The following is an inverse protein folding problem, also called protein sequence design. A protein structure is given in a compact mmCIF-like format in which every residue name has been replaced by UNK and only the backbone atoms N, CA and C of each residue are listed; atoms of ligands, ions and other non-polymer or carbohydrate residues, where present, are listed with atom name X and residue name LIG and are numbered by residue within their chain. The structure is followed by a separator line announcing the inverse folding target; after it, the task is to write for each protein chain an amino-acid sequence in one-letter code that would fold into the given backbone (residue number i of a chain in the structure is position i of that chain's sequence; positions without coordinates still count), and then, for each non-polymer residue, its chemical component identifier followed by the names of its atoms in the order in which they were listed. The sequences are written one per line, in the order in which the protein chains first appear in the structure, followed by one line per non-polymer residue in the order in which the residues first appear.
data_IF_235409815309
#
_entry.id   IF_235409815309
#
_cell.length_a   1.000
_cell.length_b   1.000
_cell.length_c   1.000
_cell.angle_alpha   90.00
_cell.angle_beta   90.00
_cell.angle_gamma   90.00
#
_symmetry.space_group_name_H-M   'P 1'
#
loop_
_entity.id
_entity.type
_entity.pdbx_description
1 polymer ?
#
# COMPACT_ATOMS: atom_id res chain seq x y z
N UNK A 1 42.99 -3.04 -15.53
CA UNK A 1 42.17 -4.19 -14.85
C UNK A 1 41.40 -3.51 -13.91
N UNK A 2 40.09 -3.02 -14.43
CA UNK A 2 39.03 -2.47 -13.76
C UNK A 2 38.55 -3.48 -12.86
N UNK A 3 38.85 -3.23 -11.24
CA UNK A 3 38.17 -4.06 -10.53
C UNK A 3 36.29 -3.69 -10.48
N UNK A 4 35.58 -4.77 -11.59
CA UNK A 4 33.93 -4.07 -11.31
C UNK A 4 33.80 -3.96 -10.00
N UNK A 5 33.29 -3.18 -9.38
CA UNK A 5 33.05 -2.35 -8.45
C UNK A 5 31.64 -3.26 -8.05
N UNK A 6 31.30 -4.37 -7.32
CA UNK A 6 29.92 -4.51 -7.43
C UNK A 6 29.36 -4.09 -5.70
N UNK A 7 27.86 -3.90 -6.47
CA UNK A 7 27.23 -3.71 -5.01
C UNK A 7 26.97 -4.51 -4.10
N UNK A 8 27.26 -4.13 -2.82
CA UNK A 8 26.76 -4.69 -1.83
C UNK A 8 25.30 -4.83 -0.73
N UNK A 9 24.94 -6.19 -1.35
CA UNK A 9 23.53 -6.20 -0.31
C UNK A 9 23.56 -6.45 0.51
N UNK A 10 22.78 -6.68 1.84
CA UNK A 10 23.57 -7.08 3.07
C UNK A 10 22.83 -8.78 3.42
N UNK A 11 22.96 -9.16 4.63
CA UNK A 11 22.80 -10.58 4.56
C UNK A 11 21.21 -11.33 4.41
N UNK A 12 19.91 -10.05 4.36
CA UNK A 12 18.88 -10.46 3.63
C UNK A 12 18.51 -10.53 2.42
N UNK A 13 19.49 -10.14 1.58
CA UNK A 13 20.07 -9.58 0.03
C UNK A 13 19.63 -8.24 -0.56
N UNK A 14 19.23 -7.41 0.58
CA UNK A 14 18.66 -6.16 1.02
C UNK A 14 19.89 -4.84 0.29
N UNK A 15 19.74 -4.22 -0.09
CA UNK A 15 20.46 -2.83 -0.17
C UNK A 15 19.12 -1.26 0.17
N UNK A 16 19.64 -0.27 1.28
CA UNK A 16 19.09 0.69 1.67
C UNK A 16 19.37 1.51 0.32
N UNK A 17 17.64 1.99 -0.03
CA UNK A 17 17.86 3.02 -1.27
C UNK A 17 17.56 4.41 -0.35
N UNK A 18 17.80 5.79 -0.79
CA UNK A 18 17.53 6.95 -0.26
C UNK A 18 16.88 7.67 -1.38
N UNK A 19 15.60 7.92 -1.80
CA UNK A 19 15.27 8.39 -3.15
C UNK A 19 15.19 10.08 -2.57
N UNK A 20 15.67 10.64 -3.50
CA UNK A 20 15.76 12.22 -3.87
C UNK A 20 14.87 13.11 -5.04
N UNK A 21 14.35 14.06 -4.75
CA UNK A 21 14.45 14.66 -6.41
C UNK A 21 15.13 15.80 -7.27
N UNK A 22 14.95 16.41 -8.15
CA UNK A 22 16.02 17.28 -8.67
C UNK A 22 16.37 18.12 -8.49
N UNK A 23 15.75 18.27 -7.11
CA UNK A 23 16.21 19.66 -6.13
C UNK A 23 17.14 19.24 -5.03
N UNK A 24 17.33 17.90 -4.84
CA UNK A 24 18.17 16.97 -3.94
C UNK A 24 17.39 17.23 -2.14
N UNK A 25 16.15 16.85 -2.80
CA UNK A 25 15.07 16.93 -1.54
C UNK A 25 14.87 15.71 -1.09
N UNK A 26 15.67 15.07 0.34
CA UNK A 26 15.44 14.19 0.22
C UNK A 26 13.64 13.06 0.37
N UNK A 27 13.14 12.28 -0.58
CA UNK A 27 11.72 12.12 -0.37
C UNK A 27 11.53 10.88 0.29
N UNK A 28 12.06 9.76 0.43
CA UNK A 28 11.63 8.64 1.23
C UNK A 28 13.04 8.11 1.12
N UNK A 29 13.20 6.70 2.26
CA UNK A 29 13.75 5.84 2.34
C UNK A 29 13.25 4.38 2.12
N UNK A 30 13.58 3.55 1.23
CA UNK A 30 13.28 1.96 1.32
C UNK A 30 14.38 1.40 1.12
N UNK A 31 14.22 -0.26 0.42
CA UNK A 31 15.18 -1.51 0.60
C UNK A 31 14.73 -1.90 -1.25
N UNK A 32 15.85 -2.25 -2.13
CA UNK A 32 15.95 -2.66 -2.78
C UNK A 32 16.35 -4.35 -2.68
N UNK A 33 15.99 -5.46 -3.64
CA UNK A 33 16.76 -6.55 -3.57
C UNK A 33 17.06 -6.68 -4.91
N UNK A 34 17.98 -7.44 -5.51
CA UNK A 34 18.35 -7.12 -6.72
C UNK A 34 17.62 -7.55 -7.79
N UNK A 35 15.98 -8.25 -7.68
CA UNK A 35 14.88 -7.82 -8.80
C UNK A 35 14.38 -6.69 -8.35
N UNK A 36 14.50 -5.84 -7.32
CA UNK A 36 13.73 -4.53 -7.44
C UNK A 36 14.41 -3.84 -8.07
N UNK A 37 15.60 -3.68 -8.15
CA UNK A 37 16.96 -3.12 -9.04
C UNK A 37 16.96 -3.10 -9.83
N UNK A 38 16.77 -4.48 -10.94
CA UNK A 38 16.65 -5.22 -11.90
C UNK A 38 15.23 -4.14 -12.87
N UNK A 39 14.24 -4.63 -11.99
CA UNK A 39 12.91 -3.96 -12.44
C UNK A 39 12.55 -2.60 -12.40
N UNK A 40 13.54 -1.58 -11.42
CA UNK A 40 13.73 -0.35 -11.65
C UNK A 40 14.53 0.20 -12.77
N UNK A 41 16.15 -0.78 -13.15
CA UNK A 41 16.58 -0.58 -14.29
C UNK A 41 15.69 -0.80 -15.89
N UNK A 42 14.47 -1.62 -15.92
CA UNK A 42 13.79 -1.88 -17.02
C UNK A 42 13.12 -0.92 -17.65
N UNK A 43 12.63 -0.76 -16.18
CA UNK A 43 10.93 0.16 -16.64
C UNK A 43 10.96 1.66 -16.34
N UNK A 44 12.27 2.24 -16.01
CA UNK A 44 12.68 3.54 -15.51
C UNK A 44 11.70 3.93 -14.52
N UNK A 45 10.85 3.58 -13.84
CA UNK A 45 10.23 3.78 -12.62
C UNK A 45 10.74 2.94 -11.10
N UNK A 46 10.57 3.33 -9.91
CA UNK A 46 11.29 3.07 -8.56
C UNK A 46 10.17 1.48 -8.41
N UNK A 47 11.05 0.54 -8.32
CA UNK A 47 10.55 -0.41 -8.01
C UNK A 47 11.46 -0.94 -5.94
N UNK A 48 10.73 -1.51 -5.69
CA UNK A 48 11.40 -2.19 -4.03
C UNK A 48 10.81 -3.23 -3.43
N UNK A 49 11.64 -3.46 -2.46
CA UNK A 49 11.34 -4.86 -1.67
C UNK A 49 11.06 -4.52 0.19
N UNK A 50 9.53 -4.88 -0.02
CA UNK A 50 8.86 -4.54 1.41
C UNK A 50 9.20 -5.85 2.45
N UNK A 51 10.48 -5.22 3.31
CA UNK A 51 10.21 -6.20 4.41
C UNK A 51 9.59 -6.65 5.01
N UNK A 52 8.13 -6.05 5.24
CA UNK A 52 7.35 -6.94 6.11
C UNK A 52 6.31 -7.46 5.87
N UNK A 53 6.14 -7.44 4.37
CA UNK A 53 5.40 -7.98 3.26
C UNK A 53 6.45 -9.39 2.42
N UNK A 54 7.65 -9.19 2.32
CA UNK A 54 8.31 -10.01 1.47
C UNK A 54 8.08 -10.09 0.13
N UNK A 55 7.56 -9.09 -0.30
CA UNK A 55 7.38 -9.05 -1.89
C UNK A 55 7.95 -7.68 -2.06
N UNK A 56 7.83 -7.52 -3.63
CA UNK A 56 7.90 -6.84 -4.52
C UNK A 56 6.92 -5.56 -4.74
N UNK A 57 7.26 -4.34 -5.18
CA UNK A 57 5.73 -3.44 -5.01
C UNK A 57 6.78 -2.20 -5.70
N UNK A 58 5.73 -1.83 -6.69
CA UNK A 58 6.23 -0.48 -7.47
C UNK A 58 5.46 1.03 -6.69
N UNK A 59 6.68 1.92 -6.73
CA UNK A 59 6.03 3.32 -5.98
C UNK A 59 4.92 3.79 -6.92
N UNK A 60 4.18 4.18 -6.00
CA UNK A 60 2.94 5.07 -6.97
C UNK A 60 1.97 3.54 -7.51
N UNK A 61 1.75 2.27 -7.29
CA UNK A 61 0.84 1.19 -8.00
C UNK A 61 -0.12 1.44 -7.23
N UNK A 62 -0.36 2.21 -6.06
CA UNK A 62 -1.83 2.32 -5.09
C UNK A 62 -2.17 3.54 -5.45
N UNK A 63 -1.69 4.54 -5.21
CA UNK A 63 -1.97 5.71 -5.34
C UNK A 63 -2.02 6.94 -6.77
N UNK A 64 -1.16 6.14 -7.97
CA UNK A 64 -0.66 6.65 -8.79
C UNK A 64 0.58 8.02 -8.70
N UNK A 65 0.91 8.19 -8.02
CA UNK A 65 2.20 8.93 -7.03
C UNK A 65 3.53 7.96 -7.42
N UNK A 66 3.65 8.13 -8.90
CA UNK A 66 4.96 7.40 -9.18
C UNK A 66 6.16 7.91 -9.07
N UNK A 67 7.37 7.54 -9.19
CA UNK A 67 8.70 7.96 -8.95
C UNK A 67 9.39 7.38 -10.39
N UNK A 68 9.51 8.53 -11.63
CA UNK A 68 10.13 8.39 -12.72
C UNK A 68 11.66 8.36 -12.03
N UNK A 69 12.79 7.49 -12.61
CA UNK A 69 13.93 7.33 -12.25
C UNK A 69 14.73 8.49 -13.02
N UNK A 70 15.73 9.51 -12.60
CA UNK A 70 16.77 9.89 -13.37
C UNK A 70 17.77 9.28 -13.56
N UNK A 71 18.25 9.23 -12.18
CA UNK A 71 19.95 8.83 -11.77
C UNK A 71 20.03 7.67 -10.90
N UNK A 72 21.12 6.77 -11.06
CA UNK A 72 20.83 5.35 -9.73
C UNK A 72 22.52 6.25 -9.27
N UNK A 73 22.85 6.36 -8.13
CA UNK A 73 23.95 6.56 -8.03
C UNK A 73 24.89 5.74 -6.61
N UNK A 74 25.37 4.57 -6.65
CA UNK A 74 26.43 3.63 -5.44
C UNK A 74 26.78 5.15 -4.59
N UNK A 75 27.23 4.93 -3.25
CA UNK A 75 27.72 5.72 -2.56
C UNK A 75 29.38 4.92 -2.46
N UNK A 76 30.33 5.46 -1.95
CA UNK A 76 31.98 5.43 -1.96
C UNK A 76 32.27 3.52 -1.03
N UNK A 77 31.60 2.75 -0.55
CA UNK A 77 31.75 1.29 -0.25
C UNK A 77 30.82 0.79 -1.08
N UNK A 78 29.76 0.84 -1.67
CA UNK A 78 28.38 0.23 -2.58
C UNK A 78 27.53 -0.50 -1.99
N UNK A 79 27.13 0.15 -0.52
CA UNK A 79 26.73 -0.90 -0.08
C UNK A 79 24.87 0.39 0.53
N UNK A 80 24.81 1.41 -0.30
CA UNK A 80 23.43 2.00 -0.22
C UNK A 80 23.25 2.91 -1.67
N UNK A 81 22.24 3.11 -2.26
CA UNK A 81 21.98 3.93 -3.21
C UNK A 81 21.33 5.16 -3.21
N UNK A 82 22.09 6.27 -3.67
CA UNK A 82 20.89 7.22 -3.84
C UNK A 82 20.24 7.41 -5.49
N UNK A 83 18.78 7.64 -5.28
CA UNK A 83 18.07 6.90 -6.90
C UNK A 83 17.20 8.69 -6.20
N UNK A 84 18.20 9.53 -7.73
CA UNK A 84 17.03 10.79 -8.21
C UNK A 84 15.59 10.69 -9.20
N UNK A 85 14.62 11.21 -8.62
CA UNK A 85 13.74 10.58 -9.49
C UNK A 85 12.73 12.20 -9.72
N UNK A 86 11.93 12.27 -11.06
CA UNK A 86 10.79 12.91 -10.89
C UNK A 86 9.88 12.33 -10.02
N UNK A 87 9.25 12.97 -9.46
CA UNK A 87 7.93 12.73 -8.34
C UNK A 87 7.23 12.94 -9.28
N UNK A 88 6.18 12.27 -9.68
CA UNK A 88 4.73 12.05 -10.41
C UNK A 88 3.59 12.58 -9.41
N UNK A 89 2.30 13.23 -9.12
CA UNK A 89 1.97 13.81 -8.42
C UNK A 89 2.24 14.02 -7.38
N UNK A 90 1.14 14.65 -6.30
CA UNK A 90 1.97 15.90 -5.67
C UNK A 90 2.43 15.29 -3.88
N UNK A 91 3.06 14.21 -4.01
CA UNK A 91 3.55 13.86 -3.01
C UNK A 91 3.66 12.47 -2.53
N UNK A 92 5.54 11.97 -2.37
CA UNK A 92 6.00 10.57 -1.95
C UNK A 92 5.28 10.08 -0.62
N UNK A 93 5.08 10.79 0.47
CA UNK A 93 4.51 10.75 1.67
C UNK A 93 3.09 9.87 1.49
N UNK A 94 2.63 8.51 2.14
CA UNK A 94 1.38 8.03 2.36
C UNK A 94 0.64 9.06 3.21
N UNK A 95 0.84 9.63 4.01
CA UNK A 95 0.02 10.35 5.26
C UNK A 95 -0.22 11.91 4.28
N UNK A 96 0.06 12.06 2.76
CA UNK A 96 -0.26 12.88 2.24
C UNK A 96 1.34 14.00 2.31
N UNK A 97 1.86 13.99 2.53
CA UNK A 97 3.25 15.04 2.74
C UNK A 97 4.48 14.78 1.43
N UNK A 98 4.74 15.96 0.96
CA UNK A 98 5.31 15.47 -0.49
C UNK A 98 7.10 14.53 0.09
N UNK A 99 7.13 14.70 1.50
CA UNK A 99 8.56 14.00 1.83
C UNK A 99 7.99 12.84 3.17
N UNK A 100 8.53 11.79 3.26
CA UNK A 100 8.46 11.17 4.67
C UNK A 100 8.90 11.52 5.70
N UNK A 101 10.05 12.57 5.77
CA UNK A 101 10.84 13.63 6.46
C UNK A 101 10.34 14.74 7.16
N UNK A 102 9.10 14.74 7.63
CA UNK A 102 8.34 15.80 7.89
C UNK A 102 7.86 15.92 9.07
N UNK A 103 8.27 14.96 10.17
CA UNK A 103 8.02 14.81 11.98
C UNK A 103 10.16 15.52 12.05
N UNK A 104 9.71 16.77 12.52
CA UNK A 104 11.18 17.51 13.36
C UNK A 104 11.04 16.46 14.83
N UNK A 105 12.42 16.02 15.10
CA UNK A 105 12.76 15.74 16.39
C UNK A 105 13.35 17.23 16.90
N UNK A 106 13.10 17.34 18.28
CA UNK A 106 13.96 18.43 19.07
C UNK A 106 15.01 17.61 19.65
N UNK A 107 15.90 18.39 20.12
CA UNK A 107 16.95 18.27 20.76
C UNK A 107 16.83 17.74 22.08
N UNK A 108 17.37 17.23 22.65
CA UNK A 108 17.28 15.77 24.20
C UNK A 108 15.80 15.14 23.83
N UNK A 109 14.84 15.35 23.20
CA UNK A 109 13.75 14.69 23.05
C UNK A 109 13.77 13.36 22.09
N UNK A 110 13.33 12.44 21.47
CA UNK A 110 13.34 11.27 20.66
C UNK A 110 12.35 11.10 20.27
N UNK A 111 11.31 11.64 21.15
CA UNK A 111 10.50 11.83 20.19
C UNK A 111 9.69 12.82 19.14
N UNK A 112 9.04 12.48 17.85
CA UNK A 112 8.65 13.08 16.91
C UNK A 112 7.42 14.31 17.58
N UNK A 113 8.06 15.96 17.12
CA UNK A 113 7.36 16.56 17.80
C UNK A 113 6.42 17.34 16.59
N UNK A 114 4.85 16.64 16.68
CA UNK A 114 3.88 17.44 15.71
C UNK A 114 3.74 18.53 15.51
N UNK A 115 4.49 19.77 15.98
CA UNK A 115 4.35 21.08 16.31
C UNK A 115 5.84 21.53 15.31
N UNK A 116 5.12 21.65 13.97
CA UNK A 116 6.28 22.25 13.17
C UNK A 116 6.23 21.49 12.25
N UNK A 117 5.08 20.38 11.77
CA UNK A 117 4.71 19.62 10.39
C UNK A 117 4.25 20.48 9.91
N UNK A 118 4.54 20.34 8.24
CA UNK A 118 4.03 20.93 7.58
C UNK A 118 2.57 20.56 7.02
N UNK A 119 1.56 21.73 6.53
CA UNK A 119 0.15 21.17 6.10
C UNK A 119 0.73 19.95 4.85
N UNK A 120 -0.63 18.99 4.65
CA UNK A 120 -0.45 17.88 3.51
C UNK A 120 -0.68 18.60 2.61
N UNK A 121 0.19 18.39 1.01
CA UNK A 121 0.07 18.79 -0.22
C UNK A 121 -1.20 18.19 -0.86
N UNK A 122 -1.70 16.88 -0.20
CA UNK A 122 -2.69 16.37 -0.55
C UNK A 122 -3.56 15.67 0.41
N UNK A 123 -4.91 15.41 0.00
CA UNK A 123 -5.99 14.32 0.84
C UNK A 123 -4.98 12.91 0.56
N UNK A 124 -5.05 11.99 1.45
CA UNK A 124 -4.20 10.85 1.53
C UNK A 124 -5.70 9.83 1.30
N UNK A 125 -6.85 10.38 1.84
CA UNK A 125 -8.32 9.90 1.66
C UNK A 125 -8.59 9.68 0.03
N UNK A 126 -8.56 10.83 -0.37
CA UNK A 126 -8.23 11.24 -1.88
C UNK A 126 -8.26 9.79 -2.77
N UNK A 127 -6.72 10.33 -2.27
CA UNK A 127 -5.33 9.16 -3.30
C UNK A 127 -5.68 7.39 -2.98
N UNK A 128 -5.96 7.15 -1.60
CA UNK A 128 -6.03 5.92 -1.48
C UNK A 128 -7.22 5.34 -1.52
N UNK A 129 -8.44 6.44 -1.42
CA UNK A 129 -9.73 5.88 -0.71
C UNK A 129 -10.27 5.09 -1.99
N UNK A 130 -10.30 4.91 -3.29
CA UNK A 130 -10.38 3.92 -4.43
C UNK A 130 -10.31 2.68 -4.25
N UNK A 131 -8.72 2.76 -3.86
CA UNK A 131 -8.15 1.23 -3.84
C UNK A 131 -8.37 0.82 -2.14
N UNK A 132 -8.91 1.14 -1.17
CA UNK A 132 -9.60 0.75 0.23
C UNK A 132 -10.23 -0.73 -0.27
N UNK A 133 -11.00 -0.89 -0.75
CA UNK A 133 -11.34 -2.75 -1.39
C UNK A 133 -10.69 -3.60 -1.50
N UNK A 134 -9.69 -2.97 -1.83
CA UNK A 134 -8.04 -3.41 -2.46
C UNK A 134 -7.32 -3.97 -1.15
N UNK A 135 -7.17 -3.08 -0.38
CA UNK A 135 -6.31 -3.35 0.88
C UNK A 135 -6.56 -4.04 1.62
N UNK A 136 -8.23 -3.93 1.50
CA UNK A 136 -9.14 -4.53 2.59
C UNK A 136 -9.02 -6.35 2.14
N UNK A 137 -9.33 -6.28 0.61
CA UNK A 137 -9.04 -7.53 0.20
C UNK A 137 -7.37 -8.50 0.81
N UNK A 138 -6.79 -7.70 0.69
CA UNK A 138 -5.16 -8.15 0.91
C UNK A 138 -5.01 -8.32 2.93
N UNK A 139 -5.61 -7.45 3.48
CA UNK A 139 -5.37 -7.37 4.98
C UNK A 139 -6.44 -8.80 5.12
N UNK A 140 -7.58 -9.25 4.80
CA UNK A 140 -8.24 -10.40 5.24
C UNK A 140 -7.25 -11.64 4.10
N UNK A 141 -7.08 -11.49 3.41
CA UNK A 141 -5.94 -12.55 2.48
C UNK A 141 -5.21 -13.11 3.65
N UNK A 142 -4.16 -12.61 3.78
CA UNK A 142 -3.58 -12.06 5.27
C UNK A 142 -3.75 -12.91 6.20
N UNK A 143 -5.00 -12.09 7.25
CA UNK A 143 -5.63 -12.61 8.29
C UNK A 143 -6.02 -14.51 7.70
N UNK A 144 -6.28 -14.74 6.51
CA UNK A 144 -6.75 -16.16 6.26
C UNK A 144 -5.09 -16.75 6.92
N UNK A 145 -4.10 -16.27 6.17
CA UNK A 145 -2.97 -17.29 6.09
C UNK A 145 -1.99 -17.26 7.08
N UNK A 146 -2.36 -16.38 7.91
CA UNK A 146 -1.71 -15.61 9.40
C UNK A 146 -2.25 -15.56 10.29
N UNK A 147 -3.29 -16.51 11.21
CA UNK A 147 -4.56 -16.45 12.03
C UNK A 147 -4.13 -15.22 13.33
N UNK A 148 -5.03 -14.27 13.80
CA UNK A 148 -4.62 -13.43 14.68
C UNK A 148 -5.72 -13.53 15.97
N UNK A 149 -5.39 -14.12 17.19
CA UNK A 149 -6.14 -13.99 18.53
C UNK A 149 -6.89 -13.04 17.91
N UNK A 150 -8.23 -13.29 18.33
CA UNK A 150 -9.62 -12.20 19.02
C UNK A 150 -10.07 -11.31 17.77
N UNK A 151 -9.52 -11.97 16.28
CA UNK A 151 -9.54 -10.93 15.12
C UNK A 151 -10.95 -11.87 14.23
N UNK A 152 -12.40 -10.98 14.29
CA UNK A 152 -13.43 -11.49 13.27
C UNK A 152 -13.37 -11.86 12.43
N UNK A 153 -12.14 -11.27 11.63
CA UNK A 153 -12.02 -12.11 10.08
C UNK A 153 -11.73 -13.61 10.38
N UNK A 154 -10.49 -14.01 11.39
CA UNK A 154 -10.76 -15.47 11.77
C UNK A 154 -11.69 -16.28 12.11
N UNK A 155 -12.44 -15.37 13.04
CA UNK A 155 -13.83 -16.05 13.82
C UNK A 155 -14.13 -16.41 12.41
N UNK A 156 -14.62 -15.94 11.13
CA UNK A 156 -15.27 -15.97 10.28
C UNK A 156 -15.35 -17.09 9.32
N UNK A 157 -14.01 -17.09 8.89
CA UNK A 157 -13.21 -18.57 8.56
C UNK A 157 -13.42 -19.61 9.13
N UNK A 158 -13.41 -19.56 10.68
CA UNK A 158 -13.22 -20.74 11.90
C UNK A 158 -14.40 -21.35 11.39
N UNK A 159 -15.35 -20.49 11.44
CA UNK A 159 -16.68 -20.76 11.70
C UNK A 159 -17.30 -21.26 9.88
N UNK A 160 -16.59 -20.92 9.00
CA UNK A 160 -16.56 -21.80 7.75
C UNK A 160 -17.78 -20.79 6.88
N UNK A 161 -17.96 -21.54 5.63
CA UNK A 161 -18.79 -20.74 4.40
C UNK A 161 -20.15 -20.30 5.22
N UNK A 162 -20.55 -21.44 5.93
CA UNK A 162 -22.36 -21.08 5.86
C UNK A 162 -22.21 -19.81 6.89
N UNK A 163 -21.54 -19.77 7.58
CA UNK A 163 -21.43 -18.51 8.41
C UNK A 163 -21.19 -17.29 7.48
N UNK A 164 -20.03 -17.43 7.01
CA UNK A 164 -19.91 -16.10 5.92
C UNK A 164 -21.02 -15.82 4.90
N UNK A 165 -21.67 -16.69 4.56
CA UNK A 165 -23.08 -16.59 3.78
C UNK A 165 -24.15 -15.77 4.76
N UNK A 166 -24.09 -16.51 5.42
CA UNK A 166 -25.42 -16.01 6.49
C UNK A 166 -24.75 -14.45 7.10
N UNK A 167 -23.80 -14.42 7.66
CA UNK A 167 -23.80 -12.80 7.51
C UNK A 167 -23.96 -11.95 5.85
N UNK A 168 -23.42 -12.21 4.95
CA UNK A 168 -23.82 -11.66 3.86
C UNK A 168 -25.26 -11.52 4.04
N UNK A 169 -26.19 -12.29 4.06
CA UNK A 169 -27.43 -12.01 3.85
C UNK A 169 -27.99 -11.06 4.97
N UNK A 170 -27.53 -11.10 6.32
CA UNK A 170 -27.98 -10.51 6.92
C UNK A 170 -27.57 -8.89 6.95
N UNK A 171 -26.49 -8.48 6.39
CA UNK A 171 -26.02 -7.15 5.89
C UNK A 171 -26.95 -6.86 4.67
N UNK A 172 -26.76 -7.74 3.21
CA UNK A 172 -28.59 -7.49 2.32
C UNK A 172 -29.54 -6.83 2.54
N UNK A 173 -29.46 -7.97 4.28
CA UNK A 173 -31.41 -6.82 4.31
C UNK A 173 -31.35 -5.71 5.16
N UNK A 174 -30.21 -5.62 5.76
CA UNK A 174 -29.99 -4.50 6.47
C UNK A 174 -29.75 -3.06 5.53
N UNK A 175 -29.12 -3.35 4.76
CA UNK A 175 -28.85 -1.83 3.37
C UNK A 175 -30.33 -1.94 2.79
N UNK A 176 -31.38 -2.69 2.29
CA UNK A 176 -32.50 -2.94 2.34
C UNK A 176 -33.27 -2.16 3.28
N UNK A 177 -33.01 -2.07 4.22
CA UNK A 177 -34.12 -1.00 5.65
C UNK A 177 -33.56 -0.07 5.68
N UNK A 178 -32.34 0.34 5.57
CA UNK A 178 -31.63 1.60 6.01
C UNK A 178 -31.71 2.34 4.74
N UNK A 179 -31.40 1.36 3.50
CA UNK A 179 -32.05 2.47 2.19
C UNK A 179 -34.07 2.54 2.35
N UNK A 180 -34.96 1.65 2.63
CA UNK A 180 -36.01 2.46 3.02
C UNK A 180 -36.52 3.18 3.82
N UNK A 181 -35.74 3.21 4.93
CA UNK A 181 -36.11 4.49 6.11
C UNK A 181 -35.67 5.59 5.65
N UNK A 182 -34.51 5.83 4.66
CA UNK A 182 -34.20 7.09 4.01
C UNK A 182 -33.33 7.81 5.37
N UNK A 183 -32.10 6.95 5.73
CA UNK A 183 -30.95 7.22 6.48
C UNK A 183 -29.83 6.64 6.12
N UNK A 184 -28.98 7.87 5.49
CA UNK A 184 -28.18 8.32 4.77
C UNK A 184 -26.64 7.44 5.69
N UNK A 185 -26.56 7.67 6.82
CA UNK A 185 -25.40 7.35 7.41
C UNK A 185 -25.19 5.85 7.79
N UNK A 186 -27.10 5.21 8.36
CA UNK A 186 -26.82 3.73 8.17
C UNK A 186 -26.76 3.64 6.74
N UNK A 187 -27.26 3.21 5.80
CA UNK A 187 -27.19 3.52 4.43
C UNK A 187 -25.49 2.67 4.10
N UNK A 188 -24.73 4.40 4.23
CA UNK A 188 -23.42 3.85 4.41
C UNK A 188 -22.71 2.69 5.03
N UNK A 189 -22.96 3.02 6.51
CA UNK A 189 -21.87 1.90 7.03
C UNK A 189 -22.97 0.53 7.02
N UNK A 190 -24.29 -0.02 6.39
CA UNK A 190 -24.96 -1.39 6.24
C UNK A 190 -24.04 -1.87 4.82
N UNK A 191 -23.81 -0.91 4.07
CA UNK A 191 -23.64 -0.80 2.55
C UNK A 191 -21.87 -1.01 2.92
N UNK A 192 -20.89 -0.79 3.87
CA UNK A 192 -19.89 -0.87 4.51
C UNK A 192 -19.57 -2.61 4.51
N UNK A 193 -20.09 -2.64 5.78
CA UNK A 193 -20.58 -4.21 6.16
C UNK A 193 -20.50 -5.23 4.76
N UNK A 194 -21.67 -4.95 4.08
CA UNK A 194 -21.95 -5.60 2.86
C UNK A 194 -20.26 -6.21 2.32
N UNK A 195 -19.71 -4.80 1.63
CA UNK A 195 -18.53 -5.31 1.05
C UNK A 195 -17.58 -5.43 1.99
N UNK A 196 -17.54 -5.74 3.03
CA UNK A 196 -16.81 -6.51 3.89
C UNK A 196 -16.81 -7.93 3.85
N UNK A 197 -18.01 -8.83 4.28
CA UNK A 197 -18.41 -9.61 3.86
C UNK A 197 -18.69 -10.40 2.74
N UNK A 198 -18.26 -9.64 1.77
CA UNK A 198 -18.18 -9.60 0.21
C UNK A 198 -17.00 -10.22 -0.42
N UNK A 199 -15.62 -9.31 -0.04
CA UNK A 199 -14.62 -9.60 0.40
C UNK A 199 -14.12 -10.87 1.15
N UNK A 200 -14.49 -11.07 2.27
CA UNK A 200 -14.25 -12.27 3.26
C UNK A 200 -14.83 -13.28 2.27
N UNK A 201 -16.00 -13.56 1.45
CA UNK A 201 -16.69 -14.71 0.53
C UNK A 201 -15.46 -14.87 -0.47
N UNK A 202 -14.87 -13.59 -1.10
CA UNK A 202 -14.00 -13.91 -1.92
C UNK A 202 -12.67 -14.42 -1.78
N UNK A 203 -12.26 -14.03 -0.51
CA UNK A 203 -11.04 -15.03 0.01
C UNK A 203 -11.33 -15.99 -0.07
N UNK A 204 -11.88 -16.52 0.75
CA UNK A 204 -12.76 -17.88 1.21
C UNK A 204 -12.78 -18.68 -0.37
N UNK A 205 -13.06 -18.27 -1.36
CA UNK A 205 -13.40 -18.75 -2.93
C UNK A 205 -12.04 -18.62 -3.65
N UNK A 206 -11.17 -18.12 -3.10
CA UNK A 206 -9.65 -17.94 -3.85
C UNK A 206 -10.01 -16.62 -5.00
N UNK A 207 -11.01 -16.33 -5.16
CA UNK A 207 -11.48 -15.18 -6.03
C UNK A 207 -10.22 -13.67 -5.77
N UNK A 208 -9.66 -13.12 -6.69
CA UNK A 208 -9.32 -11.73 -6.40
C UNK A 208 -9.94 -10.57 -7.19
N UNK A 209 -10.07 -9.64 -6.58
CA UNK A 209 -11.22 -8.24 -6.74
C UNK A 209 -11.19 -7.97 -8.37
N UNK A 210 -9.40 -8.26 -8.86
CA UNK A 210 -9.64 -8.22 -9.93
C UNK A 210 -10.32 -8.76 -11.13
N UNK A 211 -10.56 -9.82 -11.07
CA UNK A 211 -11.55 -10.81 -11.68
C UNK A 211 -13.27 -10.32 -11.84
N UNK A 212 -13.60 -9.69 -10.47
CA UNK A 212 -14.60 -9.41 -10.54
C UNK A 212 -14.83 -7.91 -11.31
N UNK A 213 -13.61 -6.74 -11.35
CA UNK A 213 -13.44 -5.35 -12.47
C UNK A 213 -13.54 -6.38 -13.62
N UNK A 214 -13.29 -6.99 -14.24
CA UNK A 214 -13.02 -7.69 -15.54
C UNK A 214 -14.26 -7.71 -15.87
N UNK A 215 -14.86 -8.83 -14.84
CA UNK A 215 -16.20 -9.06 -15.49
C UNK A 215 -16.98 -7.60 -16.06
N UNK A 216 -17.00 -6.92 -14.81
CA UNK A 216 -17.75 -5.72 -15.05
C UNK A 216 -17.34 -4.69 -16.02
N UNK A 217 -16.04 -4.94 -16.42
CA UNK A 217 -15.66 -4.14 -17.23
C UNK A 217 -16.11 -5.16 -19.14
N UNK A 218 -16.22 -6.24 -18.73
CA UNK A 218 -16.95 -6.85 -19.59
C UNK A 218 -18.11 -6.50 -19.76
N UNK A 219 -19.12 -6.10 -18.83
CA UNK A 219 -20.44 -5.97 -19.05
C UNK A 219 -20.56 -4.32 -19.17
N UNK A 220 -19.39 -3.52 -19.49
CA UNK A 220 -19.83 -1.93 -19.81
C UNK A 220 -19.90 -1.69 -21.09
N UNK A 221 -21.01 -1.77 -21.51
CA UNK A 221 -21.50 -1.43 -23.28
C UNK A 221 -21.36 -0.21 -23.26
#
# INVERSE_FOLDING_TARGET
MEMEQKLKFDRDGLIPVIIQDRDSQVLMLAYMNQEALDRTLATGYTWFYSRSRQRLWQKGETSGHRQRVAAITADCDHDTLLVTVEQIGPGACHEGYESCFHYPIKEGDLQADEAGVPAPVFDPKAAYGPQILHQLYELISERRQHPKEGSYTNYLFDQGIDKILKKMGEEVAEVIIAAKNQAPDQLVYEVSDLLYHLLVLLVEKQISPKQIWQELEARRK
#
